data_IF_806034886988
#
_entry.id   IF_806034886988
#
_cell.length_a   1.000
_cell.length_b   1.000
_cell.length_c   1.000
_cell.angle_alpha   90.00
_cell.angle_beta   90.00
_cell.angle_gamma   90.00
#
_symmetry.space_group_name_H-M   'P 1'
#
loop_
_entity.id
_entity.type
_entity.pdbx_description
1 polymer ?
#
# COMPACT_ATOMS: atom_id res chain seq x y z
N UNK A 1 -1.94 -8.50 -13.72
CA UNK A 1 -1.60 -6.81 -13.40
C UNK A 1 -2.97 -6.03 -14.06
N UNK A 2 -3.36 -4.67 -12.97
CA UNK A 2 -4.43 -4.13 -13.41
C UNK A 2 -4.71 -3.39 -15.17
N UNK A 3 -5.59 -3.40 -15.40
CA UNK A 3 -6.09 -3.49 -16.75
C UNK A 3 -6.42 -1.82 -17.05
N UNK A 4 -6.93 -1.03 -16.15
CA UNK A 4 -7.48 0.38 -15.96
C UNK A 4 -6.80 0.85 -14.84
N UNK A 5 -6.95 2.33 -15.03
CA UNK A 5 -5.91 3.26 -14.03
C UNK A 5 -7.63 2.99 -12.74
N UNK A 6 -7.20 2.95 -11.44
CA UNK A 6 -7.67 2.77 -10.49
C UNK A 6 -7.44 3.70 -9.02
N UNK A 7 -8.47 3.52 -8.67
CA UNK A 7 -8.19 4.51 -6.97
C UNK A 7 -8.16 3.18 -6.31
N UNK A 8 -7.07 3.14 -5.52
CA UNK A 8 -7.00 2.35 -4.40
C UNK A 8 -6.00 0.75 -4.96
N UNK A 9 -5.77 1.24 -5.88
CA UNK A 9 -5.00 -0.17 -6.83
C UNK A 9 -3.47 -0.12 -7.55
N UNK A 10 -2.54 -0.35 -6.82
CA UNK A 10 -1.38 -0.44 -7.54
C UNK A 10 -0.51 -1.50 -7.80
N UNK A 11 0.26 -1.43 -8.62
CA UNK A 11 0.82 -2.49 -9.48
C UNK A 11 2.49 -2.73 -8.87
N UNK A 12 2.69 -3.41 -7.62
CA UNK A 12 4.43 -3.61 -7.49
C UNK A 12 5.11 -5.13 -8.37
N UNK A 13 6.36 -4.83 -7.91
CA UNK A 13 7.16 -5.52 -7.97
C UNK A 13 7.92 -6.29 -6.42
N UNK A 14 7.89 -6.85 -6.20
CA UNK A 14 8.19 -8.02 -4.43
C UNK A 14 8.62 -9.29 -4.90
N UNK A 15 9.63 -9.84 -4.16
CA UNK A 15 10.11 -11.39 -3.73
C UNK A 15 9.20 -11.89 -3.30
N UNK A 16 9.14 -13.48 -3.85
CA UNK A 16 8.06 -14.51 -3.71
C UNK A 16 9.35 -15.53 -3.46
N UNK A 17 8.78 -16.52 -2.53
CA UNK A 17 9.72 -17.81 -2.86
C UNK A 17 9.81 -18.41 -3.97
N UNK A 18 9.80 -17.93 -5.47
CA UNK A 18 9.84 -18.45 -6.20
C UNK A 18 10.59 -17.75 -7.33
N UNK A 19 10.67 -16.27 -6.78
CA UNK A 19 11.40 -15.69 -7.63
C UNK A 19 10.58 -13.59 -7.53
N UNK A 20 10.91 -13.31 -8.23
CA UNK A 20 10.76 -11.65 -8.57
C UNK A 20 9.26 -11.67 -9.24
N UNK A 21 8.06 -11.00 -8.84
CA UNK A 21 6.39 -11.69 -8.73
C UNK A 21 6.12 -10.01 -9.30
N UNK A 22 4.99 -10.24 -10.07
CA UNK A 22 4.01 -8.40 -10.30
C UNK A 22 2.77 -8.53 -8.85
N UNK A 23 2.53 -7.91 -7.91
CA UNK A 23 1.75 -8.19 -6.86
C UNK A 23 1.10 -6.84 -7.78
N UNK A 24 -0.62 -7.41 -7.31
CA UNK A 24 -1.23 -5.72 -7.42
C UNK A 24 -2.15 -5.56 -6.13
N UNK A 25 -1.49 -4.54 -5.18
CA UNK A 25 -2.15 -4.32 -4.48
C UNK A 25 -3.60 -3.53 -4.15
N UNK A 26 -4.51 -3.93 -3.29
CA UNK A 26 -5.76 -3.32 -3.37
C UNK A 26 -5.66 -2.84 -2.00
N UNK A 27 -6.60 -1.42 -2.01
CA UNK A 27 -6.68 -0.56 -0.59
C UNK A 27 -8.36 -0.37 -0.94
N UNK A 28 -9.22 -0.42 0.29
CA UNK A 28 -10.28 0.09 0.64
C UNK A 28 -10.12 0.89 1.79
N UNK A 29 -10.99 1.71 1.69
CA UNK A 29 -11.65 2.81 3.02
C UNK A 29 -12.34 2.10 3.68
N UNK A 30 -12.72 1.93 4.90
CA UNK A 30 -14.30 1.34 5.40
C UNK A 30 -14.28 2.54 6.54
N UNK A 31 -15.51 2.76 6.83
CA UNK A 31 -15.92 3.89 8.40
C UNK A 31 -15.52 2.54 9.42
N UNK A 32 -14.59 3.55 10.40
CA UNK A 32 -14.45 2.60 11.16
C UNK A 32 -13.65 3.02 12.30
N UNK A 33 -12.18 2.64 12.88
CA UNK A 33 -11.86 3.68 14.01
C UNK A 33 -10.24 3.57 13.59
N UNK A 34 -9.60 3.68 12.66
CA UNK A 34 -8.37 3.97 11.94
C UNK A 34 -7.76 2.97 12.31
N UNK A 35 -8.35 1.56 12.16
CA UNK A 35 -7.67 0.04 12.13
C UNK A 35 -6.92 -0.52 10.96
N UNK A 36 -5.19 -0.97 10.89
CA UNK A 36 -4.98 -0.94 9.56
C UNK A 36 -5.45 -2.89 9.36
N UNK A 37 -5.68 -3.20 8.31
CA UNK A 37 -6.23 -4.60 8.31
C UNK A 37 -5.53 -4.91 7.20
N UNK A 38 -5.10 -6.12 7.16
CA UNK A 38 -3.75 -6.53 5.73
C UNK A 38 -4.64 -8.04 5.68
N UNK A 39 -4.47 -8.64 4.58
CA UNK A 39 -5.41 -9.78 3.94
C UNK A 39 -4.53 -10.29 2.78
N UNK A 40 -3.86 -11.41 2.21
CA UNK A 40 -3.33 -11.84 1.53
C UNK A 40 -2.23 -12.49 1.41
N UNK A 41 -1.56 -13.12 2.78
CA UNK A 41 -1.08 -13.93 3.34
C UNK A 41 0.79 -13.14 3.29
N UNK A 42 0.57 -12.05 3.93
CA UNK A 42 1.90 -10.92 4.23
C UNK A 42 2.47 -11.45 5.45
N UNK A 43 3.85 -11.54 4.82
CA UNK A 43 4.53 -11.82 6.33
C UNK A 43 5.11 -10.48 7.25
N UNK A 44 5.63 -10.36 7.86
CA UNK A 44 5.53 -9.86 9.39
C UNK A 44 6.89 -8.55 8.34
N UNK A 45 7.31 -8.65 7.47
CA UNK A 45 8.21 -6.73 7.13
C UNK A 45 7.46 -6.51 5.97
N UNK A 46 6.47 -7.47 5.34
CA UNK A 46 5.62 -6.47 4.54
C UNK A 46 4.69 -5.87 5.51
N UNK A 47 4.06 -6.52 6.36
CA UNK A 47 3.21 -5.75 7.39
C UNK A 47 4.05 -4.77 8.07
N UNK A 48 5.00 -4.73 8.52
CA UNK A 48 5.50 -3.12 8.99
C UNK A 48 5.96 -1.85 7.83
N UNK A 49 6.00 -2.62 6.57
CA UNK A 49 6.06 -1.64 5.54
C UNK A 49 4.84 -0.87 5.01
N UNK A 50 3.83 -1.81 5.50
CA UNK A 50 2.45 -1.48 5.31
C UNK A 50 2.38 -0.03 6.40
N UNK A 51 2.54 -0.53 7.83
CA UNK A 51 2.38 0.41 8.66
C UNK A 51 3.87 1.38 8.51
N UNK A 52 4.90 1.46 7.90
CA UNK A 52 5.43 2.72 7.57
C UNK A 52 5.11 3.31 6.65
N UNK A 53 4.88 2.78 5.53
CA UNK A 53 3.51 3.85 4.78
C UNK A 53 2.40 4.47 5.04
N UNK A 54 1.93 4.06 5.86
CA UNK A 54 0.60 4.72 6.48
C UNK A 54 1.23 5.73 7.80
N UNK A 55 1.94 5.98 8.12
CA UNK A 55 2.97 6.48 9.07
C UNK A 55 3.21 7.93 8.42
N UNK A 56 4.38 7.17 6.92
CA UNK A 56 4.51 8.15 5.68
C UNK A 56 3.43 9.09 5.31
N UNK A 57 2.34 8.59 5.24
CA UNK A 57 1.13 9.32 5.02
C UNK A 57 0.46 10.18 5.72
N UNK A 58 0.05 9.71 6.73
CA UNK A 58 -0.20 10.64 8.27
C UNK A 58 0.26 11.82 8.25
N UNK A 59 1.76 11.59 8.38
CA UNK A 59 2.94 12.86 8.66
C UNK A 59 2.62 13.36 7.70
N UNK A 60 2.43 13.14 6.29
CA UNK A 60 2.13 14.41 5.26
C UNK A 60 0.71 14.47 4.29
N UNK A 61 -0.42 14.19 6.01
CA UNK A 61 -1.43 14.44 5.00
C UNK A 61 -1.79 16.10 5.01
N UNK A 62 -1.61 16.95 5.34
CA UNK A 62 -2.03 18.40 5.21
C UNK A 62 -1.31 18.54 3.82
N UNK A 63 -0.05 18.40 3.51
CA UNK A 63 0.24 18.20 1.86
C UNK A 63 -0.31 17.00 0.79
N UNK A 64 -1.19 16.17 1.38
CA UNK A 64 -1.05 15.39 0.60
C UNK A 64 -2.80 15.43 0.15
N UNK A 65 -3.37 16.54 1.41
CA UNK A 65 -4.88 17.31 1.09
C UNK A 65 -5.66 16.15 1.49
N UNK A 66 -4.99 15.59 2.75
CA UNK A 66 -5.86 14.80 3.19
C UNK A 66 -6.46 15.15 4.90
N UNK A 67 -7.72 14.77 5.39
CA UNK A 67 -8.33 15.22 6.76
C UNK A 67 -7.33 14.59 7.65
N UNK A 68 -7.07 15.09 8.70
CA UNK A 68 -6.38 14.30 9.99
C UNK A 68 -7.25 13.24 10.76
N UNK A 69 -8.50 13.92 10.69
CA UNK A 69 -9.86 13.03 11.37
C UNK A 69 -9.76 11.71 10.57
N UNK A 70 -9.57 11.73 9.36
CA UNK A 70 -10.09 10.57 8.87
C UNK A 70 -9.18 9.20 8.94
N UNK A 71 -7.82 9.68 9.53
CA UNK A 71 -7.43 8.23 9.89
C UNK A 71 -8.24 7.71 11.51
N UNK A 72 -8.79 8.52 12.23
CA UNK A 72 -9.09 7.94 13.44
C UNK A 72 -10.81 7.61 12.87
N UNK A 73 -11.43 8.13 12.04
CA UNK A 73 -13.05 7.67 11.67
C UNK A 73 -12.75 6.67 10.48
N UNK A 74 -11.70 6.35 9.58
CA UNK A 74 -11.76 4.94 8.37
C UNK A 74 -10.71 4.12 9.20
N UNK A 75 -10.80 2.59 8.38
CA UNK A 75 -10.21 1.31 8.41
C UNK A 75 -9.64 1.56 7.26
N UNK A 76 -8.51 1.06 7.27
CA UNK A 76 -7.31 1.00 5.85
C UNK A 76 -7.86 -0.36 5.35
N UNK A 77 -8.22 -1.11 4.59
CA UNK A 77 -7.79 -2.42 4.29
C UNK A 77 -7.02 -2.57 3.08
N UNK A 78 -6.16 -3.46 3.57
CA UNK A 78 -4.95 -3.81 2.62
C UNK A 78 -5.01 -5.03 1.95
N UNK A 79 -5.43 -5.63 0.81
CA UNK A 79 -5.69 -6.93 -0.05
C UNK A 79 -3.95 -7.01 -1.28
N UNK A 80 -3.83 -8.47 -0.86
CA UNK A 80 -2.70 -8.43 -1.97
C UNK A 80 -3.20 -10.19 -2.85
N UNK A 81 -4.11 -10.07 -3.77
CA UNK A 81 -4.24 -11.39 -4.44
C UNK A 81 -2.73 -12.17 -4.73
N UNK A 82 -2.61 -13.40 -4.63
CA UNK A 82 -3.64 -14.34 -4.27
C UNK A 82 -3.45 -14.71 -2.85
N UNK A 83 -4.40 -15.07 -2.14
CA UNK A 83 -4.33 -15.76 -0.88
C UNK A 83 -3.39 -16.47 -0.36
N UNK A 84 -2.96 -17.24 -1.18
CA UNK A 84 -2.38 -18.63 -1.03
C UNK A 84 -0.98 -18.74 -1.12
N UNK A 85 -0.28 -17.48 -1.41
CA UNK A 85 0.71 -17.50 -1.72
C UNK A 85 1.77 -16.72 -0.78
N UNK A 86 2.19 -17.19 0.04
CA UNK A 86 3.55 -15.94 0.92
C UNK A 86 3.85 -15.06 -0.01
N UNK A 87 3.68 -13.92 0.64
CA UNK A 87 4.26 -12.83 0.04
C UNK A 87 5.42 -11.98 1.36
N UNK A 88 6.45 -12.00 1.12
CA UNK A 88 6.91 -11.11 2.43
C UNK A 88 8.21 -10.21 1.81
N UNK A 89 9.03 -9.42 2.56
CA UNK A 89 9.74 -8.39 2.06
C UNK A 89 9.60 -6.84 2.30
N UNK A 90 10.43 -6.14 2.10
CA UNK A 90 10.41 -4.63 1.96
C UNK A 90 10.07 -3.63 0.40
N UNK A 91 10.39 -4.84 -0.18
CA UNK A 91 10.37 -3.94 -1.72
C UNK A 91 9.16 -3.23 -2.22
N UNK A 92 7.90 -3.79 -1.46
CA UNK A 92 6.70 -3.72 -1.81
C UNK A 92 6.22 -1.92 -1.23
N UNK A 93 7.00 -1.59 -0.30
CA UNK A 93 6.73 -0.27 0.52
C UNK A 93 6.56 1.04 -0.34
N UNK A 94 6.94 1.42 -1.51
CA UNK A 94 6.44 2.23 -1.85
C UNK A 94 5.00 2.06 -2.92
N UNK A 95 5.12 0.99 -3.01
CA UNK A 95 3.46 0.35 -3.74
C UNK A 95 1.99 0.55 -2.89
N UNK A 96 3.02 0.44 -1.59
CA UNK A 96 1.51 0.22 -0.38
C UNK A 96 1.61 1.46 -0.22
N UNK A 97 2.21 2.70 -0.44
CA UNK A 97 2.23 3.91 -0.07
C UNK A 97 1.33 4.56 -1.41
N UNK A 98 1.58 4.46 -2.14
CA UNK A 98 0.95 4.62 -3.48
C UNK A 98 -0.72 4.43 -3.44
N UNK A 99 -0.62 3.20 -3.23
CA UNK A 99 -2.33 2.40 -2.59
C UNK A 99 -3.01 3.14 -1.74
N UNK A 100 -1.92 3.45 -0.70
CA UNK A 100 -2.95 4.04 0.21
C UNK A 100 -3.06 5.90 0.29
N UNK A 101 -2.53 6.26 -0.48
CA UNK A 101 -2.41 7.36 -0.97
C UNK A 101 -3.61 7.85 -1.86
N UNK A 102 -3.54 7.05 -2.88
CA UNK A 102 -4.86 6.69 -4.18
C UNK A 102 -5.78 6.56 -3.30
N UNK A 103 -6.25 5.60 -2.75
CA UNK A 103 -7.38 5.67 -2.00
C UNK A 103 -7.83 6.45 -0.68
N UNK A 104 -6.60 7.22 -0.57
CA UNK A 104 -7.28 8.61 0.77
C UNK A 104 -8.09 9.86 -0.11
N UNK A 105 -7.36 9.99 -1.71
CA UNK A 105 -6.88 11.11 -2.44
C UNK A 105 -8.15 11.19 -3.24
N UNK A 106 -8.90 9.64 -3.67
CA UNK A 106 -9.73 9.59 -4.77
C UNK A 106 -8.99 9.83 -5.98
N UNK A 107 -7.54 9.87 -5.99
CA UNK A 107 -6.78 10.14 -7.71
C UNK A 107 -6.07 8.90 -7.74
N UNK A 108 -6.65 8.36 -9.07
CA UNK A 108 -6.34 7.06 -9.84
C UNK A 108 -4.77 6.98 -9.90
N UNK A 109 -4.47 5.34 -9.32
CA UNK A 109 -2.91 5.02 -10.17
C UNK A 109 -2.97 4.41 -11.36
N UNK A 110 -1.86 4.81 -11.68
CA UNK A 110 -2.03 4.46 -13.56
C UNK A 110 -1.17 3.02 -13.63
N UNK A 111 -2.78 2.57 -14.36
CA UNK A 111 -2.77 0.83 -14.49
C UNK A 111 -0.88 0.31 -15.45
N UNK A 112 -0.32 1.62 -16.13
CA UNK A 112 0.71 1.02 -16.90
C UNK A 112 2.24 0.92 -16.07
N UNK A 113 2.05 1.26 -15.24
CA UNK A 113 3.28 1.56 -14.08
C UNK A 113 3.30 0.31 -13.15
N UNK A 114 4.36 -0.23 -13.15
CA UNK A 114 5.12 -0.82 -11.70
C UNK A 114 6.02 -0.66 -11.07
N UNK A 115 6.11 -0.64 -9.74
CA UNK A 115 6.87 0.26 -9.00
C UNK A 115 7.45 -0.99 -7.96
N UNK A 116 8.80 -0.96 -7.69
CA UNK A 116 9.61 -1.51 -6.47
C UNK A 116 10.62 -0.40 -5.36
N UNK A 117 10.81 -0.96 -4.22
CA UNK A 117 11.42 0.09 -3.62
C UNK A 117 10.78 -0.08 -1.82
N UNK A 118 11.77 0.02 -0.93
CA UNK A 118 11.37 0.04 0.49
C UNK A 118 11.46 1.45 1.01
N UNK A 119 10.27 1.88 1.94
CA UNK A 119 10.29 3.33 2.17
C UNK A 119 10.49 3.33 3.46
N UNK A 120 11.18 4.63 3.65
CA UNK A 120 10.89 4.98 5.11
C UNK A 120 10.12 6.10 6.24
N UNK A 121 10.34 6.08 6.79
CA UNK A 121 9.00 6.60 7.77
C UNK A 121 9.42 8.37 6.91
N UNK A 122 10.52 8.71 6.42
CA UNK A 122 10.83 10.69 6.03
C UNK A 122 10.66 10.43 3.98
N UNK A 123 9.80 8.92 3.47
CA UNK A 123 10.00 9.28 2.56
C UNK A 123 10.91 9.07 1.16
N UNK A 124 12.07 8.57 2.21
CA UNK A 124 13.49 7.76 0.84
C UNK A 124 12.72 6.82 0.80
N UNK A 125 13.18 6.63 -0.36
CA UNK A 125 13.46 4.94 -1.26
C UNK A 125 14.72 4.57 -1.47
N UNK A 126 14.27 3.42 -0.55
CA UNK A 126 15.82 2.97 -0.85
C UNK A 126 15.43 1.64 -1.09
N UNK A 127 17.22 1.48 -1.79
CA UNK A 127 17.47 0.46 -3.08
C UNK A 127 17.21 -1.04 -2.54
#
# INVERSE_FOLDING_TARGET
>A
ANEKDAVGVSTGLAWTPFGGDILTIEVSILPGKGTLLMTGSLGEVMQESAQTALSYMRANAERLDVEFEDFENFDVHVHLPEGATPKDGPSAGITLAIAMISAFTERKVRADIAMTGEITLRGKVLP
#
